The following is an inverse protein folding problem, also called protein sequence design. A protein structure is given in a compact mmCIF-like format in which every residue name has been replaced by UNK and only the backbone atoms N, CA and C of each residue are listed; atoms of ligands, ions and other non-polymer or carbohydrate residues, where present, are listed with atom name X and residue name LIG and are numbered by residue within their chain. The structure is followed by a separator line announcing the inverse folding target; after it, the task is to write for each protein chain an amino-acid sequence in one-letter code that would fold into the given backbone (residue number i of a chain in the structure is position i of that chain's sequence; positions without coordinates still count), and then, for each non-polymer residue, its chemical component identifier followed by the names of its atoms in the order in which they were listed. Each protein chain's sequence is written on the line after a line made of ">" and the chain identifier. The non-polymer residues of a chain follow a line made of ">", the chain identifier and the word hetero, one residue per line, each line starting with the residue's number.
data_IF_147923983348
#
_entry.id   IF_147923983348
#
_cell.length_a   1.000
_cell.length_b   1.000
_cell.length_c   1.000
_cell.angle_alpha   90.00
_cell.angle_beta   90.00
_cell.angle_gamma   90.00
#
_symmetry.space_group_name_H-M   'P 1'
#
loop_
_entity.id
_entity.type
_entity.pdbx_description
1 polymer ?
#
# COMPACT_ATOMS: atom_id res chain seq x y z
N UNK A 1 7.78 11.09 -14.47
CA UNK A 1 7.25 12.26 -14.73
C UNK A 1 7.18 12.73 -15.81
N UNK A 2 5.79 13.29 -16.53
CA UNK A 2 5.61 13.57 -17.79
C UNK A 2 5.86 14.79 -17.75
N UNK A 3 6.59 15.51 -19.55
CA UNK A 3 6.86 16.52 -19.73
C UNK A 3 5.22 17.65 -19.25
N UNK A 4 5.26 18.80 -18.36
CA UNK A 4 3.53 19.21 -18.43
C UNK A 4 3.14 19.88 -19.66
N UNK A 5 4.38 20.25 -20.55
CA UNK A 5 3.97 20.60 -21.78
C UNK A 5 3.23 19.41 -22.62
N UNK A 6 3.06 18.06 -22.17
CA UNK A 6 2.57 17.09 -23.13
C UNK A 6 1.08 16.73 -22.51
N UNK A 7 0.88 17.53 -21.38
CA UNK A 7 -0.39 17.22 -20.51
C UNK A 7 -1.54 17.77 -21.20
N UNK A 8 -2.59 16.82 -20.98
CA UNK A 8 -3.81 17.16 -21.97
C UNK A 8 -4.54 18.27 -20.83
N UNK A 9 -5.82 19.03 -21.81
CA UNK A 9 -6.30 19.87 -21.49
C UNK A 9 -7.05 20.12 -20.00
N UNK A 10 -7.60 18.69 -19.61
CA UNK A 10 -7.96 18.15 -18.02
C UNK A 10 -6.52 18.63 -17.10
N UNK A 11 -5.85 17.71 -17.76
CA UNK A 11 -4.32 18.34 -16.78
C UNK A 11 -4.00 19.54 -16.59
N UNK A 12 -3.63 19.85 -16.91
CA UNK A 12 -3.83 21.58 -17.22
C UNK A 12 -4.70 22.55 -16.08
N UNK A 13 -5.84 22.60 -16.65
CA UNK A 13 -7.06 23.04 -15.61
C UNK A 13 -6.63 22.06 -14.36
N UNK A 14 -6.46 21.05 -14.20
CA UNK A 14 -6.63 20.88 -13.00
C UNK A 14 -5.25 20.91 -11.84
N UNK A 15 -4.36 21.27 -12.61
CA UNK A 15 -2.98 22.34 -12.14
C UNK A 15 -3.50 23.52 -11.79
N UNK A 16 -3.99 24.26 -12.76
CA UNK A 16 -4.50 25.59 -12.70
C UNK A 16 -5.21 25.43 -11.24
N UNK A 17 -6.31 24.52 -11.10
CA UNK A 17 -7.57 24.90 -10.14
C UNK A 17 -6.54 24.30 -8.34
N UNK A 18 -5.40 24.30 -8.81
CA UNK A 18 -4.68 23.23 -7.52
C UNK A 18 -3.50 23.99 -6.97
N UNK A 19 -3.42 25.02 -8.02
CA UNK A 19 -2.34 25.95 -7.70
C UNK A 19 -2.24 26.70 -6.72
N UNK A 20 -0.98 26.97 -5.91
CA UNK A 20 -0.63 26.69 -4.57
C UNK A 20 -1.95 26.65 -3.39
N UNK A 21 -2.36 25.57 -3.43
CA UNK A 21 -2.88 24.54 -2.52
C UNK A 21 -2.59 23.48 -1.75
N UNK A 22 -2.26 23.04 -0.66
CA UNK A 22 -1.59 21.95 -0.24
C UNK A 22 -2.57 21.66 0.99
N UNK A 23 -1.97 20.22 1.67
CA UNK A 23 -2.36 19.97 2.84
C UNK A 23 -2.10 19.93 3.89
N UNK A 24 -2.76 20.23 4.87
CA UNK A 24 -1.95 20.62 6.14
C UNK A 24 -2.88 20.11 7.52
N UNK A 25 -2.04 19.85 8.57
CA UNK A 25 -2.53 19.19 10.02
C UNK A 25 -1.91 20.87 10.57
N UNK A 26 -2.39 21.12 11.74
CA UNK A 26 -2.09 22.41 12.66
C UNK A 26 -0.90 23.43 12.15
N UNK A 27 -1.54 23.75 11.17
CA UNK A 27 -0.64 24.90 10.08
C UNK A 27 0.48 24.32 9.18
N UNK A 28 0.58 23.18 9.61
CA UNK A 28 1.92 22.49 9.01
C UNK A 28 1.45 21.52 7.68
N UNK A 29 2.73 21.78 6.47
CA UNK A 29 2.27 21.06 5.45
C UNK A 29 2.32 19.61 5.77
N UNK A 30 1.20 18.50 5.33
CA UNK A 30 1.34 17.68 5.35
C UNK A 30 2.44 16.28 4.40
N UNK A 31 2.49 15.01 4.61
CA UNK A 31 3.38 14.12 3.56
C UNK A 31 2.43 13.51 2.78
N UNK A 32 1.88 14.55 2.04
CA UNK A 32 0.54 13.66 0.96
C UNK A 32 1.03 12.30 0.25
N UNK A 33 1.17 11.60 0.96
CA UNK A 33 2.12 10.48 0.21
C UNK A 33 0.39 9.72 -0.44
N UNK A 34 1.28 9.34 -2.12
CA UNK A 34 0.09 8.36 -2.75
C UNK A 34 0.20 7.17 -3.32
N UNK A 35 -0.31 6.25 -3.90
CA UNK A 35 -0.02 5.14 -4.81
C UNK A 35 -1.26 4.62 -5.81
N UNK A 36 -0.71 3.48 -6.59
CA UNK A 36 -1.79 3.29 -7.35
C UNK A 36 -3.17 2.84 -7.13
N UNK A 37 -2.84 1.63 -6.42
CA UNK A 37 -4.28 1.15 -5.57
C UNK A 37 -3.60 0.22 -4.07
N UNK A 38 -4.87 0.57 -3.20
CA UNK A 38 -4.28 -0.22 -1.93
C UNK A 38 -5.15 -1.67 -1.35
N UNK A 39 -5.74 -1.76 -2.72
CA UNK A 39 -6.51 -3.24 -2.39
C UNK A 39 -7.53 -3.57 -1.56
N UNK A 40 -8.28 -2.10 -1.59
CA UNK A 40 -9.02 -2.08 -0.55
C UNK A 40 -9.28 -2.03 1.10
N UNK A 41 -7.93 -1.67 1.68
CA UNK A 41 -7.26 -1.44 3.02
C UNK A 41 -6.00 -0.47 2.42
N UNK A 42 -6.55 0.70 3.47
CA UNK A 42 -5.35 1.55 3.35
C UNK A 42 -4.32 1.28 4.46
N UNK A 43 -3.13 1.31 4.45
CA UNK A 43 -2.05 1.19 5.75
C UNK A 43 -2.27 2.23 6.64
N UNK A 44 -1.45 1.97 7.82
CA UNK A 44 -1.39 3.34 8.11
C UNK A 44 0.13 3.41 7.38
N UNK A 45 1.10 4.97 8.39
CA UNK A 45 2.20 5.31 7.71
C UNK A 45 3.05 4.17 8.23
N UNK A 46 3.72 3.56 9.26
CA UNK A 46 4.22 3.15 10.21
C UNK A 46 4.30 1.21 9.59
N UNK A 47 3.45 1.09 8.81
CA UNK A 47 3.11 -0.24 7.60
C UNK A 47 4.07 -0.12 6.69
N UNK A 48 4.14 0.92 5.91
CA UNK A 48 4.78 1.53 5.18
C UNK A 48 6.37 1.74 5.34
N UNK A 49 6.75 2.34 6.28
CA UNK A 49 7.80 3.27 6.85
C UNK A 49 8.37 3.22 8.36
N UNK A 50 9.48 3.11 8.36
CA UNK A 50 9.65 3.29 9.51
C UNK A 50 9.92 4.85 10.14
N UNK A 51 8.64 4.88 10.37
CA UNK A 51 8.32 6.77 10.66
C UNK A 51 7.00 6.96 12.20
N UNK A 52 6.92 7.65 13.19
CA UNK A 52 6.10 8.03 13.76
C UNK A 52 4.39 7.60 13.62
N UNK A 53 3.78 7.02 14.45
CA UNK A 53 2.02 7.16 13.69
C UNK A 53 2.13 8.72 13.31
N UNK A 54 0.97 8.70 12.79
CA UNK A 54 0.36 10.18 12.30
C UNK A 54 -1.13 9.73 12.22
N UNK A 55 -1.82 11.26 12.43
CA UNK A 55 -3.44 10.96 12.84
C UNK A 55 -3.82 10.87 11.11
N UNK A 56 -3.64 11.43 10.35
CA UNK A 56 -3.71 11.42 8.79
C UNK A 56 -3.72 10.12 7.89
N UNK A 57 -2.26 9.27 8.30
CA UNK A 57 -1.97 8.35 8.02
C UNK A 57 -2.78 6.58 8.63
N UNK A 58 -4.23 6.47 8.45
CA UNK A 58 -4.22 5.44 9.54
C UNK A 58 -4.97 3.96 8.38
N UNK A 59 -4.47 3.16 8.79
CA UNK A 59 -5.22 2.05 8.95
C UNK A 59 -6.79 1.90 8.47
N UNK A 60 -7.51 1.87 7.70
CA UNK A 60 -8.79 1.84 7.33
C UNK A 60 -8.91 0.57 5.95
N UNK A 61 -10.40 0.11 6.27
CA UNK A 61 -11.15 -0.30 5.44
C UNK A 61 -11.47 1.30 4.18
N UNK A 62 -11.05 0.82 3.21
CA UNK A 62 -11.07 1.87 1.80
C UNK A 62 -12.50 1.55 0.71
N UNK A 63 -13.55 1.36 1.10
CA UNK A 63 -14.54 1.17 0.38
C UNK A 63 -16.13 1.56 0.63
N UNK A 64 -17.32 1.28 0.32
CA UNK A 64 -18.51 1.50 0.92
C UNK A 64 -18.97 0.46 2.54
N UNK A 65 -19.96 1.42 3.45
CA UNK A 65 -20.65 0.71 4.47
C UNK A 65 -20.69 -0.81 4.53
N UNK A 66 -21.39 -1.46 3.38
CA UNK A 66 -20.98 -2.57 2.93
C UNK A 66 -19.51 -3.57 3.20
N UNK A 67 -18.91 -2.64 2.54
CA UNK A 67 -17.00 -3.19 2.30
C UNK A 67 -16.97 -3.44 3.77
N UNK A 68 -16.66 -1.57 4.46
CA UNK A 68 -16.28 -1.95 5.86
C UNK A 68 -16.86 -2.86 6.95
N UNK A 69 -18.02 -3.10 6.94
CA UNK A 69 -18.64 -3.60 7.94
C UNK A 69 -18.36 -5.50 7.91
N UNK A 70 -17.87 -5.87 6.18
CA UNK A 70 -17.30 -7.04 5.99
C UNK A 70 -15.76 -7.36 6.28
N UNK A 71 -15.17 -6.29 6.18
CA UNK A 71 -13.83 -6.32 6.09
C UNK A 71 -13.40 -5.33 7.59
N UNK A 72 -13.79 -5.93 9.00
CA UNK A 72 -13.31 -5.05 9.80
C UNK A 72 -11.68 -5.03 10.52
N UNK A 73 -11.04 -3.84 10.37
CA UNK A 73 -9.83 -4.27 10.63
C UNK A 73 -9.82 -5.03 12.50
N UNK A 74 -8.48 -5.24 13.04
CA UNK A 74 -7.63 -5.84 11.92
C UNK A 74 -7.25 -6.58 11.32
N UNK A 75 -7.03 -6.99 10.08
CA UNK A 75 -6.92 -8.07 8.88
C UNK A 75 -5.50 -8.99 9.74
N UNK A 76 -4.65 -8.99 10.70
CA UNK A 76 -3.52 -9.60 10.86
C UNK A 76 -3.83 -11.06 10.52
N UNK A 77 -4.90 -11.53 11.35
CA UNK A 77 -5.32 -13.08 10.98
C UNK A 77 -5.73 -13.43 9.22
N UNK A 78 -5.28 -14.62 9.29
CA UNK A 78 -5.16 -14.98 7.81
C UNK A 78 -6.75 -15.34 7.35
N UNK A 79 -7.61 -15.79 8.02
CA UNK A 79 -9.25 -16.25 7.55
C UNK A 79 -9.11 -14.34 6.96
N UNK A 80 -9.22 -13.84 8.03
CA UNK A 80 -9.67 -11.85 7.39
C UNK A 80 -9.17 -11.23 6.49
N UNK A 81 -7.58 -11.76 6.41
CA UNK A 81 -7.32 -11.48 4.75
C UNK A 81 -7.67 -12.16 3.59
N UNK A 82 -7.93 -13.48 3.84
CA UNK A 82 -8.03 -14.11 2.39
C UNK A 82 -9.47 -13.76 2.23
N UNK A 83 -10.19 -13.69 3.05
CA UNK A 83 -11.92 -13.14 3.03
C UNK A 83 -11.59 -11.86 2.13
N UNK A 84 -10.88 -10.77 2.55
CA UNK A 84 -11.22 -9.84 1.96
C UNK A 84 -10.13 -9.97 0.28
N UNK A 85 -9.41 -10.77 0.27
CA UNK A 85 -8.63 -11.08 -0.70
C UNK A 85 -9.17 -11.89 -2.11
N UNK A 86 -10.15 -11.90 -1.40
CA UNK A 86 -11.43 -13.30 -2.38
C UNK A 86 -12.52 -12.18 -2.78
N UNK A 87 -12.57 -10.86 -1.84
CA UNK A 87 -13.97 -9.96 -2.53
C UNK A 87 -13.39 -8.95 -3.18
N UNK A 88 -14.33 -8.24 -3.73
CA UNK A 88 -14.40 -6.74 -4.34
C UNK A 88 -15.27 -6.01 -4.29
N UNK A 89 -16.11 -6.59 -3.82
CA UNK A 89 -17.76 -5.47 -4.07
C UNK A 89 -18.11 -4.77 -2.69
N UNK A 90 -18.28 -2.94 -3.53
CA UNK A 90 -17.84 -2.25 -2.53
C UNK A 90 -16.62 -1.47 -2.53
N UNK A 91 -15.33 -2.19 -2.77
CA UNK A 91 -14.21 -1.30 -2.15
C UNK A 91 -13.93 -0.30 -3.72
N UNK A 92 -13.40 0.42 -3.01
CA UNK A 92 -13.01 1.64 -3.97
C UNK A 92 -12.10 1.33 -4.49
N UNK A 93 -11.88 1.52 -5.83
CA UNK A 93 -10.85 1.59 -7.19
C UNK A 93 -11.01 -0.03 -7.40
N UNK A 94 -11.84 -0.80 -7.01
CA UNK A 94 -11.56 -2.46 -7.46
C UNK A 94 -11.56 -2.69 -8.88
N UNK A 95 -12.02 -1.70 -9.84
CA UNK A 95 -11.77 -2.13 -11.38
C UNK A 95 -9.97 -1.96 -11.75
N UNK A 96 -9.66 -1.49 -10.63
CA UNK A 96 -7.73 -1.47 -11.40
C UNK A 96 -7.77 -3.04 -11.38
N UNK A 97 -6.39 -3.18 -12.52
CA UNK A 97 -5.77 -4.34 -13.19
C UNK A 97 -4.96 -5.25 -11.90
N UNK A 98 -4.52 -4.46 -11.00
CA UNK A 98 -3.95 -4.75 -9.75
C UNK A 98 -4.43 -4.60 -8.09
N UNK A 99 -5.65 -4.37 -8.56
CA UNK A 99 -6.47 -4.75 -7.26
C UNK A 99 -6.41 -5.35 -6.18
N UNK A 100 -6.53 -6.92 -7.35
CA UNK A 100 -6.29 -8.41 -7.30
C UNK A 100 -4.99 -8.96 -8.02
N UNK A 101 -4.50 -9.48 -7.27
CA UNK A 101 -2.75 -10.53 -7.92
C UNK A 101 -2.96 -11.77 -7.60
N UNK A 102 -2.05 -12.67 -8.48
CA UNK A 102 -1.27 -13.23 -8.11
C UNK A 102 0.02 -13.71 -8.83
N UNK A 103 0.97 -14.26 -7.68
CA UNK A 103 2.72 -14.71 -8.13
C UNK A 103 2.97 -15.43 -7.83
N UNK A 104 3.64 -16.25 -8.39
CA UNK A 104 5.22 -17.41 -7.90
C UNK A 104 6.21 -16.87 -7.47
N UNK A 105 6.75 -17.11 -6.26
CA UNK A 105 7.86 -16.94 -5.91
C UNK A 105 8.61 -18.27 -5.84
N UNK A 106 9.63 -18.55 -6.59
CA UNK A 106 10.82 -19.36 -6.59
C UNK A 106 12.58 -19.18 -5.82
N UNK A 107 13.25 -20.58 -5.37
CA UNK A 107 14.07 -20.38 -5.06
C UNK A 107 15.06 -19.45 -5.80
N UNK A 108 15.37 -19.87 -6.82
CA UNK A 108 16.06 -19.25 -8.14
C UNK A 108 15.47 -17.77 -8.12
N UNK A 109 14.33 -17.40 -7.99
CA UNK A 109 14.28 -15.83 -8.00
C UNK A 109 14.52 -14.86 -6.55
N UNK A 110 13.91 -15.88 -5.65
CA UNK A 110 14.53 -15.66 -3.99
C UNK A 110 15.73 -15.15 -4.38
N UNK A 111 17.14 -15.74 -4.77
CA UNK A 111 18.36 -15.49 -4.82
C UNK A 111 18.53 -14.83 -5.54
N UNK A 112 18.07 -14.54 -6.88
CA UNK A 112 18.55 -13.53 -7.54
C UNK A 112 17.93 -12.03 -7.23
N UNK A 113 17.07 -12.33 -6.30
CA UNK A 113 16.56 -10.51 -5.82
C UNK A 113 17.43 -10.23 -4.79
N UNK A 114 17.89 -11.17 -3.59
CA UNK A 114 18.86 -11.16 -2.73
C UNK A 114 19.95 -10.97 -3.02
N UNK A 115 20.48 -11.52 -4.22
CA UNK A 115 21.63 -10.93 -4.18
C UNK A 115 22.54 -11.88 -3.47
N UNK A 116 23.44 -11.17 -3.08
CA UNK A 116 24.85 -11.57 -2.09
C UNK A 116 24.20 -12.00 -0.70
N UNK A 117 23.48 -11.22 -0.34
CA UNK A 117 22.77 -11.71 1.05
C UNK A 117 21.74 -13.04 0.95
N UNK A 118 21.69 -13.83 -0.40
CA UNK A 118 21.40 -15.17 0.11
C UNK A 118 22.45 -16.26 -0.40
N UNK A 119 23.70 -15.87 -0.59
CA UNK A 119 24.89 -16.81 -1.20
C UNK A 119 25.01 -17.59 0.75
N UNK A 120 25.12 -17.36 2.02
CA UNK A 120 25.13 -18.39 2.92
C UNK A 120 24.03 -18.89 2.98
N UNK A 121 22.63 -18.79 2.42
CA UNK A 121 21.47 -19.68 2.59
C UNK A 121 21.73 -20.58 2.15
N UNK A 122 21.48 -22.00 2.55
CA UNK A 122 21.90 -23.22 1.94
C UNK A 122 20.34 -23.59 1.81
N UNK A 123 19.88 -24.36 0.66
CA UNK A 123 18.74 -24.82 0.09
C UNK A 123 18.05 -26.21 0.69
N UNK A 124 16.84 -26.42 0.84
CA UNK A 124 15.79 -25.44 0.61
C UNK A 124 15.45 -24.26 1.16
N UNK A 125 15.48 -23.23 0.46
CA UNK A 125 15.16 -21.75 1.12
C UNK A 125 13.35 -22.18 2.08
N UNK A 126 13.25 -21.49 2.84
CA UNK A 126 11.72 -21.21 3.27
C UNK A 126 11.40 -19.38 3.56
N UNK A 127 10.23 -19.17 3.72
CA UNK A 127 9.54 -18.28 3.76
C UNK A 127 8.99 -17.82 4.86
N UNK A 128 9.17 -17.18 5.55
CA UNK A 128 7.72 -16.72 7.13
C UNK A 128 7.79 -15.47 6.72
N UNK A 129 6.27 -15.43 7.14
CA UNK A 129 5.90 -13.89 7.24
C UNK A 129 5.69 -14.27 8.92
N UNK A 130 7.08 -13.28 9.63
CA UNK A 130 7.12 -12.49 11.11
C UNK A 130 5.99 -12.01 11.07
N UNK A 131 5.60 -10.90 10.86
CA UNK A 131 4.54 -9.95 11.58
C UNK A 131 3.82 -9.05 10.63
N UNK A 132 2.35 -8.96 10.96
CA UNK A 132 1.71 -8.32 10.00
C UNK A 132 1.15 -7.15 10.76
N UNK A 133 0.74 -5.79 9.91
CA UNK A 133 0.29 -4.85 10.68
C UNK A 133 -1.39 -5.07 10.47
N UNK A 134 -2.27 -3.78 11.43
CA UNK A 134 -3.84 -4.05 11.44
C UNK A 134 -4.20 -3.83 9.72
N UNK A 135 -3.41 -3.30 8.92
CA UNK A 135 -3.92 -3.38 7.31
C UNK A 135 -3.97 -5.13 6.90
N UNK A 136 -3.74 -5.89 7.25
CA UNK A 136 -3.21 -7.10 6.92
C UNK A 136 -1.66 -6.89 6.13
N UNK A 137 -1.04 -6.54 5.54
CA UNK A 137 0.19 -5.94 5.33
C UNK A 137 1.18 -6.95 6.06
N UNK A 138 2.02 -7.33 5.23
CA UNK A 138 3.47 -8.12 5.54
C UNK A 138 4.66 -6.66 6.34
N UNK A 139 4.45 -6.89 7.12
CA UNK A 139 5.71 -5.94 8.00
C UNK A 139 6.80 -6.49 8.25
N UNK A 140 7.14 -7.74 8.66
CA UNK A 140 8.59 -8.47 8.10
C UNK A 140 8.52 -10.02 7.66
N UNK A 141 9.35 -10.46 6.84
CA UNK A 141 9.47 -11.82 6.08
C UNK A 141 10.71 -11.70 6.11
N UNK A 142 10.78 -12.80 6.49
CA UNK A 142 11.88 -13.74 6.95
C UNK A 142 12.17 -14.59 5.74
N UNK A 143 13.52 -15.08 5.61
CA UNK A 143 13.89 -15.76 4.22
C UNK A 143 15.25 -16.77 4.75
N UNK A 144 15.30 -17.86 4.90
CA UNK A 144 16.16 -18.93 6.05
C UNK A 144 16.49 -20.12 4.50
N UNK A 145 17.78 -20.80 5.33
CA UNK A 145 17.81 -21.88 4.27
C UNK A 145 17.79 -23.03 5.69
N UNK A 146 18.42 -23.98 5.18
CA UNK A 146 18.21 -25.22 5.67
C UNK A 146 19.08 -25.45 6.55
N UNK A 147 20.22 -24.21 6.78
CA UNK A 147 21.60 -24.17 7.85
C UNK A 147 21.53 -23.23 9.27
N UNK A 148 22.26 -23.76 9.67
CA UNK A 148 22.36 -22.96 11.39
C UNK A 148 22.44 -21.12 10.90
N UNK A 149 22.46 -20.81 9.50
CA UNK A 149 22.88 -19.57 9.18
C UNK A 149 21.91 -18.67 9.40
N UNK A 150 22.22 -17.23 10.05
CA UNK A 150 21.69 -16.21 9.95
C UNK A 150 20.49 -16.06 9.00
N UNK A 151 19.20 -15.62 9.24
CA UNK A 151 17.88 -15.84 8.37
C UNK A 151 18.32 -14.47 7.69
N UNK A 152 17.88 -13.65 6.38
CA UNK A 152 17.47 -12.38 6.17
C UNK A 152 16.04 -12.30 6.03
N UNK A 153 15.77 -10.89 6.36
CA UNK A 153 15.09 -10.15 7.25
C UNK A 153 14.49 -9.30 6.43
N UNK A 154 13.70 -8.86 5.92
CA UNK A 154 12.96 -7.75 4.76
C UNK A 154 11.63 -6.98 5.64
N UNK A 155 12.09 -5.62 5.77
CA UNK A 155 10.73 -5.25 6.39
C UNK A 155 10.30 -4.20 5.63
N UNK A 156 8.95 -4.07 5.90
CA UNK A 156 8.03 -2.73 5.57
C UNK A 156 8.23 -3.01 3.92
N UNK A 157 8.36 -1.64 3.17
CA UNK A 157 8.24 -1.03 1.79
C UNK A 157 9.78 -1.95 1.24
N UNK A 158 10.76 -2.51 2.12
CA UNK A 158 11.98 -3.11 1.22
C UNK A 158 11.21 -4.65 0.87
N UNK A 159 10.17 -5.10 1.52
CA UNK A 159 9.95 -6.63 1.12
C UNK A 159 9.39 -6.86 -0.39
N UNK A 160 8.38 -5.20 -1.02
CA UNK A 160 8.58 -5.10 -2.37
C UNK A 160 9.74 -4.36 -2.82
N UNK A 161 10.26 -3.81 -2.62
CA UNK A 161 11.41 -2.80 -3.45
C UNK A 161 12.53 -3.84 -3.75
N UNK A 162 12.91 -5.11 -2.95
CA UNK A 162 14.02 -6.36 -3.16
C UNK A 162 12.97 -7.00 -4.01
N UNK A 163 11.68 -7.41 -3.90
CA UNK A 163 10.93 -8.70 -4.32
C UNK A 163 9.94 -7.84 -5.25
N UNK A 164 11.05 -7.48 -6.25
CA UNK A 164 9.89 -6.54 -7.37
C UNK A 164 8.71 -7.49 -8.23
N UNK A 165 8.88 -8.54 -8.01
CA UNK A 165 7.58 -9.50 -8.41
C UNK A 165 6.52 -8.57 -7.95
N UNK A 166 6.48 -8.93 -6.52
CA UNK A 166 5.50 -7.98 -5.73
C UNK A 166 5.09 -6.74 -6.14
N UNK A 167 3.56 -6.57 -5.83
CA UNK A 167 3.10 -5.02 -6.39
C UNK A 167 2.83 -4.55 -4.95
N UNK A 168 2.68 -4.90 -4.04
CA UNK A 168 2.84 -4.99 -2.72
C UNK A 168 2.96 -5.37 -1.64
N UNK A 169 2.81 -5.01 -0.27
CA UNK A 169 2.97 -6.21 1.16
C UNK A 169 1.47 -6.66 1.34
N UNK A 170 0.69 -6.43 0.65
CA UNK A 170 -0.46 -7.10 1.08
C UNK A 170 -0.80 -8.24 0.30
N UNK A 171 -0.99 -9.24 1.21
CA UNK A 171 -0.08 -10.58 0.63
C UNK A 171 -0.52 -12.03 1.39
N UNK A 172 -0.59 -12.89 1.10
CA UNK A 172 -0.60 -14.60 1.68
C UNK A 172 0.47 -15.04 0.87
N UNK A 173 0.73 -16.09 1.26
CA UNK A 173 1.72 -17.32 1.05
C UNK A 173 1.09 -18.21 1.22
N UNK A 174 1.41 -19.48 0.47
CA UNK A 174 0.61 -20.51 0.78
C UNK A 174 2.19 -21.26 -0.81
N UNK A 175 2.48 -22.06 0.43
CA UNK A 175 3.51 -23.50 -0.17
C UNK A 175 3.02 -23.88 -1.43
N UNK A 176 4.02 -24.09 -2.25
CA UNK A 176 3.85 -25.41 -3.56
C UNK A 176 4.60 -26.48 -3.92
N UNK A 177 5.48 -26.63 -2.41
CA UNK A 177 6.77 -27.56 -2.81
C UNK A 177 8.17 -26.55 -2.34
N UNK A 178 8.87 -28.15 -2.51
CA UNK A 178 9.98 -27.02 -2.25
C UNK A 178 10.32 -25.60 -3.10
N UNK A 179 10.93 -25.05 -2.32
CA UNK A 179 11.39 -23.59 -2.78
C UNK A 179 10.22 -22.95 -3.99
N UNK A 180 8.99 -23.02 -3.71
CA UNK A 180 7.92 -22.67 -4.59
C UNK A 180 6.82 -21.97 -3.94
N UNK A 181 6.34 -21.28 -4.00
CA UNK A 181 5.08 -20.22 -3.37
C UNK A 181 4.34 -19.60 -4.25
N UNK A 182 3.11 -20.12 -4.10
CA UNK A 182 1.96 -19.26 -4.76
C UNK A 182 1.86 -17.65 -3.49
N UNK A 183 1.91 -16.85 -4.43
CA UNK A 183 1.32 -15.63 -3.35
C UNK A 183 0.05 -14.80 -4.38
N UNK A 184 -1.10 -14.90 -3.02
CA UNK A 184 -2.10 -13.86 -3.47
C UNK A 184 -1.93 -12.53 -2.51
N UNK A 185 -2.58 -11.70 -3.52
CA UNK A 185 -2.26 -10.24 -2.74
C UNK A 185 -3.08 -9.34 -3.61
N UNK A 186 -3.53 -8.42 -2.72
CA UNK A 186 -3.88 -6.91 -3.85
C UNK A 186 -3.57 -6.09 -3.37
N UNK A 187 -3.41 -4.92 -4.40
CA UNK A 187 -3.46 -3.35 -4.06
C UNK A 187 -1.65 -3.21 -5.35
N UNK A 188 -1.06 -2.30 -5.36
CA UNK A 188 0.08 -1.85 -6.14
C UNK A 188 0.67 -0.07 -5.18
N UNK A 189 1.70 -0.55 -4.61
CA UNK A 189 2.02 0.47 -4.13
C UNK A 189 2.59 0.16 -2.59
N UNK A 190 2.45 1.18 -1.74
CA UNK A 190 3.00 1.02 -0.18
C UNK A 190 1.43 1.27 0.55
N UNK A 191 0.51 1.66 -0.31
CA UNK A 191 -0.89 1.69 0.55
C UNK A 191 -1.30 2.85 1.32
N UNK A 192 -0.21 3.51 2.22
CA UNK A 192 -0.74 4.38 2.78
C UNK A 192 -1.04 5.89 2.01
N UNK A 193 -1.93 6.78 2.93
CA UNK A 193 -2.10 7.69 2.12
C UNK A 193 -3.13 7.44 1.13
N UNK A 194 -3.26 8.48 -0.40
CA UNK A 194 -4.43 8.47 -1.49
C UNK A 194 -4.24 7.32 -2.26
N UNK A 195 -5.09 6.22 -2.71
CA UNK A 195 -5.14 5.02 -3.53
C UNK A 195 -5.88 6.34 -5.02
N UNK A 196 -5.22 6.23 -5.87
CA UNK A 196 -4.87 7.20 -6.69
C UNK A 196 -6.64 5.85 -7.88
N UNK A 197 -6.63 4.91 -7.81
CA UNK A 197 -7.58 4.40 -8.56
C UNK A 197 -9.11 4.28 -7.76
N UNK A 198 -8.97 4.15 -6.32
CA UNK A 198 -9.80 4.87 -5.22
C UNK A 198 -10.34 6.17 -5.47
N UNK A 199 -9.45 7.18 -5.55
CA UNK A 199 -10.01 8.70 -5.99
C UNK A 199 -10.18 8.64 -6.87
N UNK A 200 -9.71 8.20 -8.26
CA UNK A 200 -10.82 8.22 -9.88
C UNK A 200 -11.82 7.44 -9.48
N UNK A 201 -12.64 6.46 -8.30
CA UNK A 201 -14.16 5.94 -8.58
C UNK A 201 -14.83 6.60 -7.56
N UNK A 202 -14.37 7.43 -6.61
CA UNK A 202 -15.19 8.15 -5.46
C UNK A 202 -15.21 9.84 -6.51
N UNK A 203 -14.42 9.89 -7.56
CA UNK A 203 -14.60 11.05 -8.94
C UNK A 203 -15.99 10.95 -9.40
N UNK A 204 -15.45 9.56 -10.64
CA UNK A 204 -16.61 9.08 -10.67
C UNK A 204 -18.59 9.25 -10.06
N UNK A 205 -18.06 8.67 -9.20
CA UNK A 205 -19.47 8.92 -7.88
C UNK A 205 -19.88 10.19 -7.98
N UNK A 206 -19.25 11.19 -7.83
CA UNK A 206 -19.14 12.39 -7.65
C UNK A 206 -19.19 13.41 -6.46
N UNK A 207 -18.13 12.73 -6.35
CA UNK A 207 -17.24 13.21 -4.65
C UNK A 207 -16.32 14.06 -5.20
N UNK A 208 -16.83 15.27 -4.44
CA UNK A 208 -15.72 17.03 -4.66
C UNK A 208 -14.09 16.59 -4.23
N UNK A 209 -13.45 17.05 -4.96
CA UNK A 209 -11.77 16.98 -4.44
C UNK A 209 -11.95 16.91 -2.41
N UNK A 210 -12.03 18.13 -1.93
CA UNK A 210 -12.14 18.10 -0.59
C UNK A 210 -12.61 16.71 0.37
N UNK A 211 -13.80 16.37 -0.31
CA UNK A 211 -14.23 14.95 0.03
C UNK A 211 -13.20 13.92 -0.22
N UNK A 212 -13.06 13.37 -1.15
CA UNK A 212 -11.37 12.53 -1.59
C UNK A 212 -10.43 12.92 -0.45
N UNK A 213 -9.95 14.35 -0.67
CA UNK A 213 -9.12 14.37 -0.03
C UNK A 213 -8.96 13.98 1.82
N UNK A 214 -10.38 14.51 2.28
CA UNK A 214 -10.54 14.01 3.61
C UNK A 214 -10.70 12.65 3.55
N UNK A 215 -11.41 12.00 3.12
CA UNK A 215 -11.33 10.51 3.11
C UNK A 215 -10.11 9.78 2.92
N UNK A 216 -8.76 10.46 2.46
CA UNK A 216 -7.34 9.63 2.47
C UNK A 216 -6.79 10.03 3.35
N UNK A 217 -6.79 11.53 3.82
CA UNK A 217 -6.05 12.25 4.79
C UNK A 217 -6.98 12.72 6.11
N UNK A 218 -7.59 12.33 6.44
CA UNK A 218 -8.94 12.19 8.01
C UNK A 218 -7.98 13.59 8.56
N UNK A 219 -8.75 14.53 8.65
CA UNK A 219 -7.98 16.03 9.94
C UNK A 219 -7.42 16.63 9.10
N UNK A 220 -7.15 16.50 8.24
CA UNK A 220 -6.24 17.64 7.22
C UNK A 220 -7.21 18.56 6.69
N UNK A 221 -6.72 19.70 6.90
CA UNK A 221 -7.08 20.85 5.78
C UNK A 221 -6.51 21.57 4.47
N UNK A 222 -7.59 21.47 3.82
CA UNK A 222 -7.15 21.69 2.10
C UNK A 222 -7.41 23.01 1.96
N UNK A 223 -6.07 23.62 1.76
CA UNK A 223 -6.36 25.12 1.61
C UNK A 223 -5.58 25.62 0.79
N UNK A 224 -5.18 27.28 0.52
CA UNK A 224 -4.08 28.09 -0.02
C UNK A 224 -3.09 27.84 1.23
N UNK A 225 -1.80 27.87 0.20
CA UNK A 225 -0.86 28.07 1.24
C UNK A 225 -0.35 29.05 2.00
N UNK A 226 -0.87 30.33 1.52
CA UNK A 226 -1.33 31.71 2.34
C UNK A 226 -1.71 31.84 4.02
N UNK A 227 -2.86 31.03 3.92
CA UNK A 227 -3.00 30.56 5.46
C UNK A 227 -2.32 29.60 6.53
N UNK A 228 -0.94 29.46 5.63
CA UNK A 228 -0.37 28.74 6.48
C UNK A 228 1.10 29.72 7.34
N UNK A 229 0.87 30.78 5.76
CA UNK A 229 1.86 31.90 6.54
C UNK A 229 1.52 33.04 7.10
N UNK A 230 0.39 32.72 7.54
CA UNK A 230 -0.56 33.84 8.02
C UNK A 230 -0.74 33.43 10.06
N UNK A 231 -0.35 32.90 10.52
CA UNK A 231 -0.21 32.24 11.58
C UNK A 231 1.02 32.83 12.53
N UNK A 232 0.93 33.44 13.58
CA UNK A 232 2.16 34.12 13.82
C UNK A 232 2.81 33.26 15.14
#
# INVERSE_FOLDING_TARGET
>A
YSDPRHAGAAVREAIAATQGKLLSLNNQPISAVYHATNGGVMAAGPEAWAMQPTTYLRAKPDGDEGWSNRHPLPLQQRQALLALLADRSGAFGQRHPRFRWTRTLSGPALRQALGAAADPLVSPLQLKVLERGASGRVLALQISGSSDVAPVILKLDAIRRTLRTLPSTLFVLEPQGAERWLVVGGGFGHGAGLSQAGAIDLAWRGWPVERILSHYYPGTVYGPLSTLLQSP
#
